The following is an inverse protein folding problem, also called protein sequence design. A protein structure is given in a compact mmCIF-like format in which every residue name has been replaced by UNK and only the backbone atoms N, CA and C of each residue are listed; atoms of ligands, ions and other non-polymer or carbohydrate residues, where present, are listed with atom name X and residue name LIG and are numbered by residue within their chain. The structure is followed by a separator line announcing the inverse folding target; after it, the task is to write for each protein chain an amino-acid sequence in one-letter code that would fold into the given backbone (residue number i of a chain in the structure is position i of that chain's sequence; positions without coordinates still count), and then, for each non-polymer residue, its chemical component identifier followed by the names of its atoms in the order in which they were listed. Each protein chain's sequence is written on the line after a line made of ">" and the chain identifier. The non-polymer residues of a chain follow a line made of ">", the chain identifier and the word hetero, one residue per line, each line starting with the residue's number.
data_IF_969368093102
#
_entry.id   IF_969368093102
#
_cell.length_a   1.000
_cell.length_b   1.000
_cell.length_c   1.000
_cell.angle_alpha   90.00
_cell.angle_beta   90.00
_cell.angle_gamma   90.00
#
_symmetry.space_group_name_H-M   'P 1'
#
loop_
_entity.id
_entity.type
_entity.pdbx_description
1 polymer ?
#
# COMPACT_ATOMS: atom_id res chain seq x y z
N UNK A 1 -11.28 15.85 8.24
CA UNK A 1 -10.41 14.82 8.02
C UNK A 1 -10.25 13.48 6.61
N UNK A 2 -9.65 13.22 5.66
CA UNK A 2 -10.50 11.92 5.00
C UNK A 2 -10.93 10.88 5.64
N UNK A 3 -12.09 10.59 5.12
CA UNK A 3 -12.92 9.01 5.53
C UNK A 3 -12.15 8.28 4.39
N UNK A 4 -11.98 8.38 3.03
CA UNK A 4 -11.57 7.40 2.28
C UNK A 4 -10.56 7.88 1.59
N UNK A 5 -9.43 6.69 1.44
CA UNK A 5 -8.11 7.17 0.79
C UNK A 5 -7.62 5.71 -0.36
N UNK A 6 -7.37 6.24 -0.85
CA UNK A 6 -6.88 5.57 -2.54
C UNK A 6 -5.65 5.79 -2.46
N UNK A 7 -4.48 4.89 -1.99
CA UNK A 7 -3.01 5.04 -2.67
C UNK A 7 -2.67 4.05 -3.60
N UNK A 8 -2.10 4.64 -4.68
CA UNK A 8 -1.86 4.37 -6.05
C UNK A 8 -0.21 4.23 -5.53
N UNK A 9 0.36 2.83 -5.89
CA UNK A 9 1.49 2.72 -6.20
C UNK A 9 2.31 1.84 -7.12
N UNK A 10 2.75 2.68 -8.09
CA UNK A 10 3.68 2.03 -9.47
C UNK A 10 4.40 0.57 -9.35
N UNK A 11 4.90 0.16 -8.22
CA UNK A 11 5.82 -0.85 -7.84
C UNK A 11 5.49 -1.31 -6.06
N UNK A 12 5.49 -2.32 -5.58
CA UNK A 12 5.46 -2.42 -3.88
C UNK A 12 6.41 -1.19 -3.61
N UNK A 13 6.25 -1.11 -2.24
CA UNK A 13 7.04 -0.39 -1.57
C UNK A 13 7.00 1.45 -1.97
N UNK A 14 6.93 1.96 -2.70
CA UNK A 14 6.93 3.26 -3.39
C UNK A 14 5.89 3.66 -2.22
N UNK A 15 5.10 3.28 -2.21
CA UNK A 15 3.22 4.19 -1.59
C UNK A 15 3.83 4.25 -0.01
N UNK A 16 4.68 3.32 0.39
CA UNK A 16 4.94 3.15 1.87
C UNK A 16 6.57 4.44 2.04
N UNK A 17 7.50 4.30 1.13
CA UNK A 17 8.69 4.96 1.09
C UNK A 17 7.85 6.37 0.39
N UNK A 18 7.38 6.75 0.68
CA UNK A 18 6.71 7.94 0.15
C UNK A 18 5.74 8.50 0.61
N UNK A 19 4.78 7.71 1.26
CA UNK A 19 3.68 8.51 2.29
C UNK A 19 3.70 7.94 3.47
N UNK A 20 4.42 6.27 3.52
CA UNK A 20 4.12 5.20 4.78
C UNK A 20 3.47 6.33 5.83
N UNK A 21 4.54 7.47 6.62
CA UNK A 21 3.92 7.83 8.11
C UNK A 21 2.80 8.56 7.96
N UNK A 22 2.34 9.12 6.22
CA UNK A 22 1.06 9.72 6.26
C UNK A 22 -0.52 8.68 6.35
N UNK A 23 -0.06 7.07 5.60
CA UNK A 23 -0.92 6.39 5.77
C UNK A 23 -1.02 5.54 7.26
N UNK A 24 0.07 5.32 7.63
CA UNK A 24 -0.26 5.35 9.41
C UNK A 24 -1.23 6.59 10.01
N UNK A 25 -0.59 7.44 10.10
CA UNK A 25 -1.84 8.51 10.42
C UNK A 25 -3.15 8.03 10.10
N UNK A 26 -3.64 8.16 8.81
CA UNK A 26 -4.78 8.14 8.68
C UNK A 26 -5.49 6.83 9.20
N UNK A 27 -5.01 5.82 8.84
CA UNK A 27 -5.27 4.48 9.73
C UNK A 27 -5.61 4.78 11.26
N UNK A 28 -4.75 5.39 12.07
CA UNK A 28 -4.78 5.94 13.19
C UNK A 28 -5.82 6.74 13.34
N UNK A 29 -6.42 7.45 12.65
CA UNK A 29 -7.61 8.82 12.42
C UNK A 29 -8.90 7.88 12.44
N UNK A 30 -8.88 6.47 11.83
CA UNK A 30 -9.85 5.89 11.61
C UNK A 30 -10.35 6.03 10.09
N UNK A 31 -9.32 6.37 9.61
CA UNK A 31 -9.79 6.24 7.52
C UNK A 31 -9.93 5.28 6.95
N UNK A 32 -10.52 4.98 6.08
CA UNK A 32 -10.59 3.62 5.48
C UNK A 32 -9.45 4.11 4.24
N UNK A 33 -8.35 3.15 4.43
CA UNK A 33 -7.42 3.52 3.13
C UNK A 33 -7.39 1.82 2.45
N UNK A 34 -7.45 2.05 1.29
CA UNK A 34 -6.89 0.70 -0.11
C UNK A 34 -5.54 1.13 -1.06
N UNK A 35 -5.03 0.42 -0.78
CA UNK A 35 -3.72 0.38 -1.00
C UNK A 35 -4.14 -0.71 -2.24
N UNK A 36 -3.31 0.28 -3.45
CA UNK A 36 -2.78 -0.87 -4.79
C UNK A 36 -1.03 -0.16 -5.11
N UNK A 37 -0.68 -2.07 -5.52
CA UNK A 37 0.38 -1.95 -5.96
C UNK A 37 0.17 -1.97 -7.25
N UNK A 38 0.72 -1.93 -8.80
CA UNK A 38 0.63 -2.02 -9.89
C UNK A 38 1.42 -3.20 -10.11
N UNK A 39 2.76 -3.15 -9.74
CA UNK A 39 3.76 -4.56 -10.50
C UNK A 39 4.61 -4.87 -8.82
N UNK A 40 4.52 -6.24 -9.23
CA UNK A 40 5.57 -6.98 -8.23
C UNK A 40 5.92 -8.35 -9.10
N UNK A 41 7.09 -7.88 -9.48
CA UNK A 41 7.87 -8.86 -10.59
C UNK A 41 8.23 -10.03 -10.16
N UNK A 42 8.40 -10.25 -8.33
CA UNK A 42 8.71 -11.51 -8.10
C UNK A 42 7.78 -11.77 -6.38
N UNK A 43 8.09 -12.93 -6.61
CA UNK A 43 7.08 -13.02 -5.50
C UNK A 43 7.41 -13.35 -3.91
N UNK A 44 8.63 -12.68 -3.18
CA UNK A 44 8.80 -12.05 -2.33
C UNK A 44 8.38 -10.59 -2.34
N UNK A 45 8.22 -9.80 -3.00
CA UNK A 45 8.11 -8.37 -2.97
C UNK A 45 6.70 -8.19 -2.80
N UNK A 46 6.07 -9.22 -3.14
CA UNK A 46 4.27 -9.30 -2.78
C UNK A 46 4.39 -9.73 -1.34
N UNK A 47 4.93 -10.79 -1.10
CA UNK A 47 5.26 -10.89 0.27
C UNK A 47 5.49 -9.84 1.41
N UNK A 48 6.46 -9.15 0.83
CA UNK A 48 7.18 -8.28 1.47
C UNK A 48 6.10 -6.83 1.94
N UNK A 49 5.74 -6.52 0.82
CA UNK A 49 4.33 -5.28 0.83
C UNK A 49 3.46 -6.11 1.81
N UNK A 50 3.08 -7.05 1.44
CA UNK A 50 1.31 -7.52 2.08
C UNK A 50 2.15 -7.04 3.77
N UNK A 51 3.16 -8.35 4.27
CA UNK A 51 3.80 -7.28 5.82
C UNK A 51 4.09 -5.95 6.05
N UNK A 52 3.89 -5.33 5.49
CA UNK A 52 4.35 -4.18 5.52
C UNK A 52 3.52 -3.14 5.63
N UNK A 53 2.40 -3.60 4.55
CA UNK A 53 0.68 -2.66 4.39
C UNK A 53 0.35 -3.38 6.06
N UNK A 54 0.35 -4.45 6.20
CA UNK A 54 -0.41 -5.14 7.68
C UNK A 54 0.29 -4.14 9.02
N UNK A 55 1.36 -4.25 8.96
CA UNK A 55 2.43 -3.32 9.77
C UNK A 55 1.67 -1.86 9.67
N UNK A 56 1.56 -1.16 8.60
CA UNK A 56 0.48 -0.27 8.50
C UNK A 56 -0.63 0.01 8.67
N UNK A 57 -0.96 -1.05 9.09
CA UNK A 57 -2.60 -1.14 9.98
C UNK A 57 -3.62 -1.10 8.56
N UNK A 58 -3.23 -1.27 7.10
CA UNK A 58 -3.75 -1.07 5.71
C UNK A 58 -4.86 -2.15 5.90
N UNK A 59 -5.94 -2.57 5.37
CA UNK A 59 -6.77 -3.83 6.02
C UNK A 59 -7.33 -4.13 4.46
N UNK A 60 -7.44 -3.11 3.40
CA UNK A 60 -7.91 -3.46 2.03
C UNK A 60 -6.90 -3.18 1.13
N UNK A 61 -6.01 -4.37 0.41
CA UNK A 61 -5.43 -3.94 -0.77
C UNK A 61 -5.65 -5.25 -1.72
N UNK A 62 -4.51 -4.53 -2.82
CA UNK A 62 -4.43 -5.38 -3.88
C UNK A 62 -2.82 -5.27 -5.22
N UNK A 63 -2.60 -6.65 -4.88
CA UNK A 63 -1.32 -6.38 -6.01
C UNK A 63 -1.50 -6.78 -6.90
N UNK A 64 -1.49 -6.27 -8.03
CA UNK A 64 -1.31 -6.68 -9.60
C UNK A 64 -0.04 -7.01 -10.08
N UNK A 65 -0.14 -7.81 -11.34
CA UNK A 65 0.83 -7.95 -12.18
C UNK A 65 1.42 -7.37 -13.15
N UNK A 66 1.02 -6.10 -13.48
CA UNK A 66 1.69 -5.52 -14.71
C UNK A 66 3.11 -5.25 -15.18
N UNK A 67 3.09 -6.11 -16.55
CA UNK A 67 4.52 -5.38 -16.96
C UNK A 67 5.26 -4.47 -16.30
N UNK A 68 5.96 -4.18 -15.70
CA UNK A 68 7.11 -2.93 -16.24
C UNK A 68 7.36 -2.52 -16.87
N UNK A 69 7.82 -1.32 -16.86
CA UNK A 69 8.12 -0.48 -18.34
C UNK A 69 9.65 -0.17 -18.71
#
# INVERSE_FOLDING_TARGET
>A
MFNNVLVLSPHTDDGELGAGGTIAKLVENGSKVTYFAFSAPREILKKECKKCLKVLGVKEFEIFDFKVR
#
